data_IF_340604355940
#
_entry.id   IF_340604355940
#
_cell.length_a   1.000
_cell.length_b   1.000
_cell.length_c   1.000
_cell.angle_alpha   90.00
_cell.angle_beta   90.00
_cell.angle_gamma   90.00
#
_symmetry.space_group_name_H-M   'P 1'
#
loop_
_entity.id
_entity.type
_entity.pdbx_description
1 polymer ?
#
# COMPACT_ATOMS: atom_id res chain seq x y z
N UNK A 1 8.08 13.26 -15.74
CA UNK A 1 7.20 12.46 -14.58
C UNK A 1 7.72 12.30 -13.46
N UNK A 2 7.29 12.47 -12.25
CA UNK A 2 7.88 12.22 -10.86
C UNK A 2 7.37 10.62 -10.91
N UNK A 3 5.89 10.30 -10.82
CA UNK A 3 5.65 9.04 -10.35
C UNK A 3 4.32 8.83 -10.98
N UNK A 4 4.19 7.22 -11.11
CA UNK A 4 2.68 6.85 -11.54
C UNK A 4 2.16 6.07 -11.02
N UNK A 5 0.73 5.95 -10.89
CA UNK A 5 -0.20 5.04 -10.33
C UNK A 5 -1.07 4.07 -11.13
N UNK A 6 -0.29 2.65 -11.05
CA UNK A 6 -1.23 1.24 -11.26
C UNK A 6 -1.14 0.02 -10.78
N UNK A 7 -1.70 -0.48 -10.94
CA UNK A 7 -2.36 -2.14 -10.45
C UNK A 7 -3.39 -1.50 -9.87
N UNK A 8 -4.41 -0.73 -9.65
CA UNK A 8 -5.41 -0.08 -8.83
C UNK A 8 -6.14 -0.93 -10.01
N UNK A 9 -6.51 -2.14 -10.57
CA UNK A 9 -7.54 -2.56 -11.32
C UNK A 9 -6.90 -2.64 -12.51
N UNK A 10 -5.65 -2.18 -12.96
CA UNK A 10 -5.02 -3.09 -14.22
C UNK A 10 -3.63 -3.84 -13.77
N UNK A 11 -3.65 -4.61 -15.14
CA UNK A 11 -2.75 -5.25 -15.06
C UNK A 11 -1.37 -4.96 -16.03
N UNK A 12 0.03 -5.45 -16.23
CA UNK A 12 0.71 -5.12 -16.93
C UNK A 12 0.12 -5.55 -18.61
N UNK A 13 0.08 -7.25 -18.59
CA UNK A 13 -0.59 -7.49 -19.92
C UNK A 13 -2.01 -8.11 -20.03
N UNK A 14 -2.87 -8.23 -18.61
CA UNK A 14 -3.79 -8.74 -18.28
C UNK A 14 -3.87 -9.43 -16.89
N UNK A 15 -5.37 -9.41 -16.70
CA UNK A 15 -5.73 -10.13 -14.87
C UNK A 15 -4.70 -11.37 -14.79
N UNK A 16 -4.35 -11.81 -15.37
CA UNK A 16 -3.64 -13.22 -15.49
C UNK A 16 -1.60 -12.82 -15.16
N UNK A 17 -1.37 -11.77 -15.24
CA UNK A 17 -0.34 -11.11 -15.61
C UNK A 17 0.71 -12.00 -14.49
N UNK A 18 2.01 -12.93 -14.60
CA UNK A 18 2.67 -13.13 -14.05
C UNK A 18 3.67 -12.17 -13.68
N UNK A 19 4.19 -12.89 -12.14
CA UNK A 19 5.52 -11.71 -11.25
C UNK A 19 6.53 -11.02 -12.19
N UNK A 20 6.39 -11.53 -12.60
CA UNK A 20 7.60 -11.18 -14.52
C UNK A 20 6.97 -10.37 -15.29
N UNK A 21 5.65 -10.18 -15.62
CA UNK A 21 5.11 -9.34 -16.15
C UNK A 21 5.49 -7.83 -15.38
N UNK A 22 5.01 -8.19 -14.03
CA UNK A 22 4.56 -6.72 -13.34
C UNK A 22 6.56 -6.40 -13.31
N UNK A 23 7.70 -7.18 -12.69
CA UNK A 23 8.90 -6.50 -12.97
C UNK A 23 9.45 -5.73 -14.09
N UNK A 24 9.09 -6.60 -15.50
CA UNK A 24 9.23 -6.02 -16.86
C UNK A 24 8.66 -4.69 -17.00
N UNK A 25 7.62 -4.68 -16.56
CA UNK A 25 6.65 -3.15 -16.45
C UNK A 25 7.63 -2.33 -14.96
N UNK A 26 8.38 -2.81 -14.27
CA UNK A 26 8.93 -1.67 -13.20
C UNK A 26 9.97 -1.62 -14.15
N UNK A 27 11.14 -2.63 -14.63
CA UNK A 27 12.05 -2.11 -15.59
C UNK A 27 11.60 -0.72 -16.52
N UNK A 28 10.84 -1.19 -17.77
CA UNK A 28 10.44 -0.38 -18.48
C UNK A 28 9.88 1.29 -17.86
N UNK A 29 9.57 0.96 -16.70
CA UNK A 29 9.22 2.13 -16.22
C UNK A 29 10.35 3.14 -15.59
N UNK A 30 11.09 2.17 -15.04
CA UNK A 30 12.26 2.92 -14.91
C UNK A 30 13.65 3.61 -15.90
N UNK A 31 13.90 2.75 -16.87
CA UNK A 31 14.63 2.80 -18.26
C UNK A 31 13.90 4.45 -19.15
N UNK A 32 12.54 3.87 -18.83
CA UNK A 32 11.90 5.28 -19.71
C UNK A 32 12.36 6.22 -18.81
N UNK A 33 12.16 6.79 -17.47
CA UNK A 33 12.42 7.83 -16.94
C UNK A 33 13.66 8.06 -16.41
N UNK A 34 14.88 7.18 -16.79
CA UNK A 34 16.27 7.41 -16.68
C UNK A 34 17.00 7.68 -17.79
N UNK A 35 16.28 7.26 -18.79
CA UNK A 35 16.81 8.07 -20.41
C UNK A 35 16.97 9.59 -20.22
N UNK A 36 18.06 10.49 -20.71
CA UNK A 36 18.14 11.60 -21.23
C UNK A 36 18.45 11.82 -22.49
N UNK A 37 17.85 11.06 -23.48
CA UNK A 37 18.11 11.35 -24.85
C UNK A 37 17.25 12.27 -25.04
N UNK A 38 16.41 12.33 -24.59
CA UNK A 38 15.20 13.74 -24.78
C UNK A 38 15.52 14.92 -24.25
N UNK A 39 16.84 14.80 -23.00
CA UNK A 39 17.26 16.13 -22.61
C UNK A 39 16.33 16.06 -21.05
N UNK A 40 16.19 15.07 -20.84
CA UNK A 40 15.19 14.66 -19.65
C UNK A 40 16.35 14.81 -18.43
N UNK A 41 15.84 15.07 -17.27
CA UNK A 41 16.57 15.25 -15.90
C UNK A 41 17.30 13.64 -15.60
N UNK A 42 16.47 12.31 -15.81
CA UNK A 42 17.12 11.24 -16.11
C UNK A 42 16.99 10.59 -14.20
N UNK A 43 15.61 10.83 -13.41
CA UNK A 43 15.47 10.72 -12.03
C UNK A 43 14.54 9.74 -12.26
N UNK A 44 14.91 8.83 -11.65
CA UNK A 44 14.12 7.41 -11.63
C UNK A 44 12.34 7.97 -10.89
N UNK A 45 11.13 7.27 -11.56
CA UNK A 45 10.15 7.58 -11.03
C UNK A 45 9.74 6.97 -10.15
N UNK A 46 8.57 7.50 -9.26
CA UNK A 46 8.23 6.36 -8.05
C UNK A 46 6.50 5.55 -8.77
N UNK A 47 6.90 4.61 -8.51
CA UNK A 47 5.76 3.61 -8.75
C UNK A 47 4.77 3.25 -7.71
N UNK A 48 3.26 3.95 -7.49
CA UNK A 48 2.52 3.55 -6.31
C UNK A 48 1.31 2.43 -7.14
N UNK A 49 0.59 1.61 -5.63
CA UNK A 49 -0.34 0.91 -5.78
C UNK A 49 -1.19 1.17 -4.85
N UNK A 50 -2.79 0.50 -4.78
CA UNK A 50 -3.56 0.43 -3.58
C UNK A 50 -3.17 -0.91 -3.25
N UNK A 51 -2.40 -1.37 -2.18
CA UNK A 51 -2.51 -2.56 -1.70
C UNK A 51 -2.81 -2.88 0.19
N UNK A 52 -4.10 -2.33 0.07
CA UNK A 52 -4.95 -2.32 1.01
C UNK A 52 -5.10 -3.43 2.42
N UNK A 53 -5.03 -4.53 2.15
CA UNK A 53 -5.04 -5.73 2.30
C UNK A 53 -4.59 -6.99 1.75
N UNK A 54 -3.26 -6.60 1.64
CA UNK A 54 -2.20 -7.29 0.91
C UNK A 54 -1.81 -7.00 -0.82
N UNK A 55 -1.38 -7.34 -1.26
CA UNK A 55 -1.20 -6.89 -2.73
C UNK A 55 -2.27 -7.16 -4.04
N UNK A 56 -3.46 -7.13 -3.68
CA UNK A 56 -4.28 -7.40 -4.13
C UNK A 56 -4.53 -7.53 -5.82
N UNK A 57 -3.73 -6.97 -6.59
CA UNK A 57 -3.51 -6.76 -8.09
C UNK A 57 -2.58 -7.68 -8.62
N UNK A 58 -1.89 -8.40 -7.70
CA UNK A 58 -1.16 -9.73 -8.27
C UNK A 58 -1.87 -11.54 -8.06
N UNK A 59 -1.66 -11.98 -8.56
CA UNK A 59 -2.40 -13.48 -8.50
C UNK A 59 -1.08 -14.18 -7.75
N UNK A 60 -1.25 -14.91 -6.46
CA UNK A 60 -1.15 -15.71 -5.83
C UNK A 60 -0.13 -14.75 -4.71
N UNK A 61 -0.48 -13.54 -4.45
CA UNK A 61 -0.32 -12.81 -3.55
C UNK A 61 -1.61 -12.94 -2.21
N UNK A 62 -0.73 -13.19 -1.05
CA UNK A 62 -1.41 -13.15 0.10
C UNK A 62 -2.27 -12.12 0.11
N UNK A 63 -3.30 -12.56 0.35
CA UNK A 63 -4.87 -11.31 0.58
C UNK A 63 -5.37 -11.64 1.83
N UNK A 64 -5.47 -10.89 2.58
CA UNK A 64 -5.53 -10.30 3.90
C UNK A 64 -7.09 -9.96 4.14
N UNK A 65 -8.09 -10.56 5.27
CA UNK A 65 -9.21 -9.77 5.28
C UNK A 65 -8.78 -8.11 5.41
N UNK A 66 -10.65 -7.96 4.95
CA UNK A 66 -10.35 -6.16 5.17
C UNK A 66 -10.20 -5.32 6.40
N UNK A 67 -9.60 -4.34 6.08
CA UNK A 67 -9.45 -3.94 7.93
C UNK A 67 -10.60 -3.74 9.00
N UNK A 68 -11.81 -3.87 8.27
CA UNK A 68 -12.75 -3.95 9.31
C UNK A 68 -12.45 -5.01 10.13
N UNK A 69 -12.49 -6.43 9.61
CA UNK A 69 -11.64 -7.51 10.25
C UNK A 69 -10.72 -7.28 10.84
N UNK A 70 -9.80 -7.15 10.29
CA UNK A 70 -8.27 -6.93 11.14
C UNK A 70 -8.58 -5.79 12.80
N UNK A 71 -9.80 -4.92 12.24
CA UNK A 71 -9.47 -4.56 13.54
C UNK A 71 -10.42 -4.88 14.74
N UNK A 72 -11.32 -6.09 14.54
CA UNK A 72 -12.05 -6.95 15.54
C UNK A 72 -10.70 -7.72 16.32
N UNK A 73 -9.76 -7.84 15.45
CA UNK A 73 -8.08 -8.93 16.23
C UNK A 73 -7.94 -8.28 17.34
N UNK A 74 -7.87 -6.73 17.88
CA UNK A 74 -7.31 -6.27 18.58
C UNK A 74 -5.87 -6.09 18.55
N UNK A 75 -5.04 -6.72 17.53
CA UNK A 75 -3.76 -7.30 17.66
C UNK A 75 -2.92 -6.60 16.74
N UNK A 76 -2.45 -5.09 17.22
CA UNK A 76 -1.65 -4.47 16.27
C UNK A 76 -0.18 -5.20 16.04
N UNK A 77 0.19 -6.18 16.56
CA UNK A 77 1.44 -7.00 16.78
C UNK A 77 1.01 -7.48 14.74
N UNK A 78 0.33 -8.49 14.87
CA UNK A 78 -0.43 -9.08 13.80
C UNK A 78 -1.18 -7.84 12.88
N UNK A 79 -0.73 -6.82 12.67
CA UNK A 79 -1.32 -5.54 11.97
C UNK A 79 0.39 -5.29 11.16
N UNK A 80 1.76 -5.55 12.59
CA UNK A 80 2.88 -5.12 11.68
C UNK A 80 3.35 -6.36 10.90
N UNK A 81 2.80 -7.36 11.23
CA UNK A 81 3.53 -8.55 10.71
C UNK A 81 2.54 -9.16 8.87
N UNK A 82 1.16 -8.21 8.74
CA UNK A 82 0.37 -8.16 8.09
C UNK A 82 1.07 -7.41 7.18
N UNK A 83 1.68 -5.99 7.56
CA UNK A 83 2.18 -4.90 6.94
C UNK A 83 3.98 -5.48 5.77
N UNK A 84 4.27 -6.11 7.18
CA UNK A 84 5.63 -6.77 6.66
C UNK A 84 5.72 -7.24 5.31
N UNK A 85 4.68 -8.82 5.35
CA UNK A 85 4.28 -9.16 4.33
C UNK A 85 3.80 -8.84 3.17
N UNK A 86 3.36 -7.49 3.12
CA UNK A 86 2.78 -6.87 2.24
C UNK A 86 3.63 -6.51 1.55
N UNK A 87 4.51 -5.79 2.42
CA UNK A 87 5.53 -4.72 1.94
C UNK A 87 6.49 -5.44 0.91
N UNK A 88 6.72 -6.88 1.44
CA UNK A 88 7.64 -8.03 0.59
C UNK A 88 6.94 -8.66 -0.85
N UNK A 89 5.65 -8.60 -0.64
CA UNK A 89 4.54 -9.24 -1.89
C UNK A 89 4.65 -8.24 -2.75
N UNK A 90 4.52 -6.47 -2.43
CA UNK A 90 4.71 -5.41 -3.31
C UNK A 90 5.90 -5.41 -4.33
N UNK A 91 7.21 -5.28 -3.10
CA UNK A 91 8.33 -4.88 -3.29
C UNK A 91 9.03 -5.97 -4.84
N UNK A 92 8.66 -7.11 -4.72
CA UNK A 92 9.38 -8.26 -5.33
C UNK A 92 8.50 -7.89 -7.15
N UNK A 93 7.49 -7.51 -6.54
CA UNK A 93 7.12 -6.73 -8.26
C UNK A 93 7.27 -5.61 -8.67
N UNK A 94 8.23 -4.69 -7.93
CA UNK A 94 9.16 -4.04 -8.44
C UNK A 94 8.41 -2.51 -8.17
N UNK A 95 7.54 -2.51 -7.43
CA UNK A 95 6.83 -1.71 -6.82
C UNK A 95 7.62 -1.03 -5.80
N UNK A 96 7.13 0.01 -5.46
CA UNK A 96 8.25 1.21 -4.29
C UNK A 96 7.16 1.71 -3.16
N UNK A 97 5.68 1.68 -3.59
CA UNK A 97 5.03 2.60 -2.65
C UNK A 97 4.14 2.06 -2.73
N UNK A 98 3.04 2.37 -1.75
CA UNK A 98 1.43 1.97 -1.40
C UNK A 98 1.05 3.20 -0.85
N UNK A 99 -0.36 2.84 -1.47
CA UNK A 99 -1.47 4.21 -0.50
C UNK A 99 -2.08 3.51 0.49
N UNK A 100 -1.44 2.57 1.47
CA UNK A 100 -1.87 2.53 2.81
C UNK A 100 -0.86 2.64 3.81
N UNK A 101 -1.61 2.70 4.92
CA UNK A 101 -3.00 2.48 5.58
C UNK A 101 -3.53 3.78 5.66
N UNK A 102 -5.24 3.14 5.68
CA UNK A 102 -6.00 3.57 5.46
C UNK A 102 -6.83 3.95 7.05
N UNK A 103 -6.50 5.53 7.42
CA UNK A 103 -6.50 6.10 9.01
C UNK A 103 -7.59 6.84 8.89
N UNK A 104 -8.74 6.19 8.39
CA UNK A 104 -10.73 6.56 8.45
C UNK A 104 -10.74 6.25 10.23
N UNK A 105 -11.74 6.78 10.37
CA UNK A 105 -12.57 6.31 11.81
C UNK A 105 -14.30 6.39 11.58
N UNK A 106 -14.23 5.55 11.44
CA UNK A 106 -15.74 4.84 10.67
C UNK A 106 -17.12 5.58 12.13
N UNK A 107 -18.13 6.43 11.26
CA UNK A 107 -18.45 7.02 12.63
C UNK A 107 -19.95 6.92 11.87
N UNK A 108 -20.35 6.27 10.58
CA UNK A 108 -21.36 6.46 10.07
C UNK A 108 -21.29 4.59 8.92
N UNK A 109 -21.88 3.50 9.14
CA UNK A 109 -21.84 2.28 8.49
C UNK A 109 -22.29 2.50 6.95
N UNK A 110 -22.87 3.53 6.56
CA UNK A 110 -23.13 4.02 4.72
C UNK A 110 -22.35 4.81 4.50
N UNK A 111 -20.87 5.13 5.05
CA UNK A 111 -20.11 5.16 4.29
C UNK A 111 -19.71 3.91 3.40
N UNK A 112 -19.39 4.10 2.04
CA UNK A 112 -19.48 2.74 1.35
C UNK A 112 -18.02 2.17 1.34
N UNK A 113 -16.85 2.79 2.21
CA UNK A 113 -15.97 2.95 2.24
C UNK A 113 -15.16 2.04 3.66
N UNK A 114 -17.09 2.18 5.03
CA UNK A 114 -16.32 1.39 6.04
C UNK A 114 -15.71 0.22 6.25
N UNK A 115 -15.97 -0.72 5.38
CA UNK A 115 -14.67 -1.89 5.48
C UNK A 115 -13.52 -1.43 5.27
N UNK A 116 -13.05 -0.18 4.53
CA UNK A 116 -11.54 -0.09 4.53
C UNK A 116 -11.17 -0.04 5.92
N UNK A 117 -12.05 0.59 6.81
CA UNK A 117 -11.64 1.31 8.02
C UNK A 117 -11.25 0.31 9.07
N UNK A 118 -10.26 0.62 10.18
CA UNK A 118 -10.10 -0.29 10.91
C UNK A 118 -11.65 -0.19 12.11
N UNK A 119 -11.57 0.39 12.51
CA UNK A 119 -12.76 0.72 14.01
C UNK A 119 -13.80 2.03 13.96
N UNK A 120 -14.56 1.98 14.46
CA UNK A 120 -15.14 3.71 14.93
C UNK A 120 -14.80 4.08 15.97
N UNK A 121 -13.80 3.29 17.01
CA UNK A 121 -12.70 3.69 17.98
C UNK A 121 -11.53 4.12 17.55
N UNK A 122 -11.00 5.56 17.77
CA UNK A 122 -9.98 6.35 16.88
C UNK A 122 -9.01 5.52 17.96
N UNK A 123 -8.25 5.41 19.07
CA UNK A 123 -7.13 4.79 19.89
C UNK A 123 -6.92 3.36 19.15
N UNK A 124 -7.80 2.82 18.66
CA UNK A 124 -7.72 1.08 17.71
C UNK A 124 -7.24 1.56 16.71
N UNK A 125 -7.66 2.66 15.67
CA UNK A 125 -7.08 3.19 14.37
C UNK A 125 -5.42 3.90 14.47
N UNK A 126 -5.39 4.71 15.94
CA UNK A 126 -4.21 4.98 16.33
C UNK A 126 -3.24 3.97 16.24
N UNK A 127 -3.49 2.71 17.36
CA UNK A 127 -2.27 2.25 17.63
C UNK A 127 -2.19 1.53 16.12
N UNK A 128 -3.25 0.87 15.70
CA UNK A 128 -2.49 0.58 13.83
C UNK A 128 -2.26 1.17 12.68
N UNK A 129 -2.30 2.19 12.68
CA UNK A 129 -1.49 2.93 12.11
C UNK A 129 0.07 3.16 12.33
N UNK A 130 0.48 2.84 13.45
CA UNK A 130 1.82 2.96 13.84
C UNK A 130 2.63 1.81 13.41
N UNK A 131 1.54 0.54 13.55
CA UNK A 131 2.25 -0.84 13.30
C UNK A 131 1.98 -1.03 12.15
N UNK A 132 1.41 -0.55 11.30
CA UNK A 132 1.38 -0.75 9.85
C UNK A 132 2.20 -0.31 8.61
N UNK A 133 2.10 0.91 9.34
CA UNK A 133 3.74 1.60 8.72
C UNK A 133 5.39 1.51 8.93
N UNK A 134 5.41 0.75 9.68
CA UNK A 134 6.54 0.41 10.55
C UNK A 134 6.51 -1.55 9.68
N UNK A 135 5.60 -1.88 9.44
CA UNK A 135 5.77 -3.15 8.83
C UNK A 135 5.46 -2.62 7.29
N UNK A 136 5.32 -1.78 6.53
CA UNK A 136 5.72 -1.44 5.07
C UNK A 136 6.79 -0.83 4.73
N UNK A 137 7.29 0.26 5.39
CA UNK A 137 8.44 0.74 5.59
C UNK A 137 9.59 0.71 6.26
N UNK A 138 9.35 -0.32 7.45
CA UNK A 138 10.49 -0.96 8.42
C UNK A 138 10.76 0.64 9.59
N UNK A 139 11.60 0.33 10.59
CA UNK A 139 12.00 1.10 11.58
C UNK A 139 13.24 1.36 11.38
N UNK A 140 13.43 2.78 11.91
CA UNK A 140 14.94 3.07 11.91
C UNK A 140 15.60 2.79 12.95
N UNK A 141 14.64 2.06 14.40
CA UNK A 141 15.43 2.22 15.35
C UNK A 141 16.08 -0.20 15.21
N UNK A 142 15.57 -0.34 13.93
CA UNK A 142 16.03 -1.76 13.79
C UNK A 142 16.94 -1.84 12.66
N UNK A 143 17.23 -0.71 12.24
CA UNK A 143 18.03 -0.41 10.52
C UNK A 143 17.16 -0.95 9.56
N UNK A 144 15.98 -1.26 9.60
CA UNK A 144 15.18 -2.03 8.89
C UNK A 144 14.28 -0.66 7.58
N UNK A 145 14.46 0.47 7.99
CA UNK A 145 13.78 1.68 6.97
C UNK A 145 14.12 1.62 5.89
N UNK A 146 12.91 1.12 4.67
CA UNK A 146 13.50 1.44 3.67
C UNK A 146 14.47 0.22 3.12
N UNK A 147 14.53 -0.81 3.48
CA UNK A 147 15.58 -1.84 3.38
C UNK A 147 14.44 -2.61 2.00
N UNK A 148 15.69 -3.52 1.41
CA UNK A 148 15.04 -3.82 -0.41
C UNK A 148 13.59 -4.40 0.00
N UNK A 149 13.32 -5.24 0.93
CA UNK A 149 12.04 -5.67 1.26
C UNK A 149 10.95 -4.60 1.83
N UNK A 150 11.07 -3.44 1.73
CA UNK A 150 10.29 -2.18 2.60
C UNK A 150 10.07 -1.68 1.06
N UNK A 151 8.38 -0.80 1.42
CA UNK A 151 7.87 0.31 0.52
C UNK A 151 7.39 1.33 0.91
N UNK A 152 7.30 2.25 0.60
CA UNK A 152 7.19 3.67 1.28
C UNK A 152 5.34 3.59 1.49
N UNK A 153 5.17 3.86 2.90
CA UNK A 153 3.72 4.19 3.14
C UNK A 153 2.85 4.88 2.87
N UNK A 154 2.32 5.43 2.45
CA UNK A 154 0.76 6.71 2.83
C UNK A 154 -0.29 6.45 3.82
N UNK A 155 -0.54 7.26 4.75
CA UNK A 155 -1.49 7.13 5.94
C UNK A 155 -2.94 8.11 4.54
N UNK A 156 -4.48 7.57 4.25
CA UNK A 156 -4.74 7.76 3.68
C UNK A 156 -5.96 8.11 4.10
N UNK A 157 -6.97 9.07 3.99
CA UNK A 157 -7.06 10.27 2.90
C UNK A 157 -7.05 11.34 3.89
N UNK A 158 -6.46 12.45 3.28
CA UNK A 158 -6.67 13.41 4.20
C UNK A 158 -7.59 14.46 3.72
N UNK A 159 -8.30 14.79 4.59
CA UNK A 159 -8.87 14.28 5.69
C UNK A 159 -10.02 14.15 6.23
N UNK A 160 -10.69 13.00 7.20
CA UNK A 160 -12.09 13.65 7.72
C UNK A 160 -12.79 12.22 7.15
N UNK A 161 -12.03 11.52 6.63
CA UNK A 161 -12.42 9.67 5.98
C UNK A 161 -13.40 9.34 6.85
N UNK A 162 -14.78 9.07 6.67
CA UNK A 162 -15.51 8.03 7.45
C UNK A 162 -16.15 9.15 8.53
N UNK A 163 -15.85 10.20 8.67
CA UNK A 163 -17.17 11.63 9.19
C UNK A 163 -17.97 11.60 8.77
N UNK A 164 -18.60 11.31 7.53
CA UNK A 164 -19.25 11.68 6.70
C UNK A 164 -20.84 11.82 7.30
N UNK A 165 -21.76 12.41 6.87
CA UNK A 165 -22.75 12.80 7.65
C UNK A 165 -23.61 11.65 6.63
N UNK A 166 -24.62 10.94 6.67
CA UNK A 166 -25.12 9.48 6.47
C UNK A 166 -24.74 9.09 5.00
N UNK A 167 -23.33 8.57 5.00
CA UNK A 167 -22.22 8.55 4.39
C UNK A 167 -21.89 9.10 3.37
#
# INVERSE_FOLDING_TARGET
LGSVLNGGGSWPNGKQSSVSDWVTLADDYFLASTDQTDGSSGIPLIWGTDAVHGHNNVIGATIFPHNIGLGATRDPDLIRRIGEITALEVAVTGIDWVFSPVAAVVRNDRWGRAYEGFSEDPQIVRSYMASMVRGLQGDKATDSLFSPSKVVATAKHFIGDGGTTDG
#
